data_IF_233375396543
#
_entry.id   IF_233375396543
#
_cell.length_a   1.000
_cell.length_b   1.000
_cell.length_c   1.000
_cell.angle_alpha   90.00
_cell.angle_beta   90.00
_cell.angle_gamma   90.00
#
_symmetry.space_group_name_H-M   'P 1'
#
loop_
_entity.id
_entity.type
_entity.pdbx_description
1 polymer ?
#
# COMPACT_ATOMS: atom_id res chain seq x y z
N UNK A 1 12.04 -17.72 -18.98
CA UNK A 1 12.38 -16.15 -18.97
C UNK A 1 12.06 -15.43 -19.97
N UNK A 2 11.17 -15.65 -20.55
CA UNK A 2 10.40 -14.64 -21.41
C UNK A 2 9.22 -14.31 -21.34
N UNK A 3 8.99 -13.38 -19.94
CA UNK A 3 7.72 -12.64 -19.94
C UNK A 3 8.25 -10.86 -20.24
N UNK A 4 9.40 -10.80 -20.00
CA UNK A 4 10.22 -9.17 -20.44
C UNK A 4 9.95 -8.11 -21.78
N UNK A 5 9.02 -8.44 -22.88
CA UNK A 5 8.80 -7.84 -24.16
C UNK A 5 7.44 -7.53 -24.34
N UNK A 6 6.22 -7.16 -23.21
CA UNK A 6 5.45 -6.66 -23.89
C UNK A 6 4.60 -5.99 -22.82
N UNK A 7 5.15 -4.97 -22.08
CA UNK A 7 4.87 -4.16 -20.55
C UNK A 7 5.32 -2.93 -21.08
N UNK A 8 5.14 -2.32 -22.04
CA UNK A 8 5.58 -0.92 -22.10
C UNK A 8 4.62 -0.44 -23.58
N UNK A 9 3.83 0.50 -23.11
CA UNK A 9 2.97 0.76 -24.07
C UNK A 9 1.14 0.33 -24.47
N UNK A 10 0.27 0.41 -23.20
CA UNK A 10 -0.92 0.41 -23.17
C UNK A 10 -1.44 1.59 -23.06
N UNK A 11 -1.33 1.99 -23.95
CA UNK A 11 -2.24 2.83 -24.55
C UNK A 11 -3.32 2.16 -25.25
N UNK A 12 -4.41 1.94 -24.62
CA UNK A 12 -5.64 1.12 -25.01
C UNK A 12 -5.90 1.41 -26.38
N UNK A 13 -5.53 1.31 -28.23
CA UNK A 13 -5.97 1.51 -29.04
C UNK A 13 -7.28 0.90 -29.41
N UNK A 14 -9.21 1.68 -29.18
CA UNK A 14 -9.60 1.04 -30.27
C UNK A 14 -10.04 2.21 -31.41
N UNK A 15 -10.12 1.42 -32.56
CA UNK A 15 -10.03 2.04 -34.01
C UNK A 15 -8.71 3.36 -34.00
N UNK A 16 -7.90 2.83 -33.20
CA UNK A 16 -7.08 3.75 -33.91
C UNK A 16 -6.74 5.37 -32.75
N UNK A 17 -7.77 5.30 -32.37
CA UNK A 17 -7.83 6.76 -31.22
C UNK A 17 -6.75 6.22 -30.02
N UNK A 18 -6.25 7.18 -29.64
CA UNK A 18 -5.10 6.91 -28.46
C UNK A 18 -6.72 7.23 -27.24
N UNK A 19 -7.64 6.33 -26.74
CA UNK A 19 -8.67 6.95 -25.66
C UNK A 19 -8.33 7.22 -24.13
N UNK A 20 -7.15 6.71 -23.90
CA UNK A 20 -6.70 6.96 -22.59
C UNK A 20 -4.94 7.38 -21.95
N UNK A 21 -4.71 8.27 -21.51
CA UNK A 21 -3.56 8.28 -20.97
C UNK A 21 -3.78 8.06 -19.55
N UNK A 22 -2.67 6.90 -18.71
CA UNK A 22 -2.43 6.15 -17.83
C UNK A 22 -2.47 7.32 -17.05
N UNK A 23 -3.42 7.67 -15.96
CA UNK A 23 -2.92 8.65 -14.95
C UNK A 23 -1.70 8.92 -14.06
N UNK A 24 -1.30 9.83 -13.86
CA UNK A 24 -0.13 10.02 -13.49
C UNK A 24 -0.25 9.71 -12.05
N UNK A 25 0.48 8.55 -11.59
CA UNK A 25 0.52 8.69 -9.78
C UNK A 25 1.53 10.11 -9.03
N UNK A 26 0.67 10.15 -8.51
CA UNK A 26 1.25 11.49 -7.63
C UNK A 26 1.74 11.27 -6.07
N UNK A 27 1.12 9.92 -5.85
CA UNK A 27 1.73 9.84 -4.23
C UNK A 27 1.94 8.14 -4.65
N UNK A 28 3.14 7.74 -4.49
CA UNK A 28 3.46 5.93 -3.77
C UNK A 28 3.51 6.03 -3.28
N UNK A 29 2.79 4.48 -2.36
CA UNK A 29 1.95 3.84 -0.99
C UNK A 29 2.77 2.76 -1.25
N UNK A 30 3.98 2.15 -0.33
CA UNK A 30 4.34 1.05 -0.24
C UNK A 30 3.08 0.30 0.72
N UNK A 31 3.70 -1.19 0.60
CA UNK A 31 3.25 -2.21 1.47
C UNK A 31 3.75 -2.64 3.13
N UNK A 32 3.79 -2.53 4.28
CA UNK A 32 4.70 -3.20 5.01
C UNK A 32 4.20 -4.25 5.55
N UNK A 33 4.97 -5.23 5.31
CA UNK A 33 4.42 -7.02 5.70
C UNK A 33 5.32 -7.61 6.97
N UNK A 34 5.18 -7.17 8.14
CA UNK A 34 5.99 -7.42 8.99
C UNK A 34 6.03 -8.99 9.54
N UNK A 35 6.98 -9.27 9.89
CA UNK A 35 7.55 -10.30 10.57
C UNK A 35 7.02 -11.98 9.84
N UNK A 36 7.36 -12.08 8.45
CA UNK A 36 7.55 -13.13 7.81
C UNK A 36 8.93 -14.49 7.57
N UNK A 37 8.52 -14.47 8.64
CA UNK A 37 9.53 -15.96 8.93
C UNK A 37 9.68 -16.96 7.91
N UNK A 38 8.61 -17.17 7.08
CA UNK A 38 8.53 -18.86 6.56
C UNK A 38 8.15 -18.58 5.11
N UNK A 39 7.79 -16.94 4.49
CA UNK A 39 7.05 -17.69 2.87
C UNK A 39 7.71 -16.17 1.81
N UNK A 40 8.49 -16.81 1.12
CA UNK A 40 9.22 -15.76 -0.03
C UNK A 40 8.20 -15.16 -0.25
N UNK A 41 8.03 -13.65 0.34
CA UNK A 41 7.11 -12.03 -0.42
C UNK A 41 7.94 -11.77 -1.20
N UNK A 42 6.90 -11.66 -2.35
CA UNK A 42 8.03 -10.73 -3.37
C UNK A 42 7.92 -8.91 -2.92
N UNK A 43 8.75 -8.64 -3.65
CA UNK A 43 9.47 -7.31 -3.52
C UNK A 43 8.14 -6.38 -4.27
N UNK A 44 8.02 -6.52 -5.29
CA UNK A 44 6.79 -5.69 -5.56
C UNK A 44 5.59 -6.65 -6.22
N UNK A 45 4.62 -6.03 -6.29
CA UNK A 45 3.29 -7.16 -6.42
C UNK A 45 2.24 -5.85 -7.43
N UNK A 46 1.66 -6.34 -8.42
CA UNK A 46 0.62 -6.14 -9.51
C UNK A 46 -0.34 -6.00 -9.01
N UNK A 47 -0.77 -4.84 -9.14
CA UNK A 47 -2.54 -4.38 -8.84
C UNK A 47 -3.06 -3.83 -9.77
N UNK A 48 -3.98 -4.12 -10.35
CA UNK A 48 -5.12 -3.05 -10.87
C UNK A 48 -6.40 -2.75 -9.89
N UNK A 49 -6.20 -1.56 -10.16
CA UNK A 49 -6.72 -0.19 -9.45
C UNK A 49 -7.78 0.55 -10.25
N UNK A 50 -9.27 0.33 -9.60
CA UNK A 50 -10.35 1.47 -10.14
C UNK A 50 -10.16 3.39 -9.34
N UNK A 51 -9.36 3.82 -10.41
CA UNK A 51 -9.74 5.02 -9.69
C UNK A 51 -10.87 5.93 -10.55
N UNK A 52 -11.61 6.73 -9.45
CA UNK A 52 -12.39 7.95 -9.79
C UNK A 52 -11.77 8.74 -10.59
N UNK A 53 -12.76 9.82 -11.42
CA UNK A 53 -12.92 11.04 -11.53
C UNK A 53 -12.45 12.36 -10.76
N UNK A 54 -11.60 12.13 -9.24
CA UNK A 54 -10.93 13.28 -8.78
C UNK A 54 -9.59 12.07 -8.55
N UNK A 55 -9.06 11.20 -8.81
CA UNK A 55 -8.03 10.64 -8.56
C UNK A 55 -7.97 9.88 -7.93
N UNK A 56 -8.62 8.94 -6.86
CA UNK A 56 -8.60 8.39 -5.99
C UNK A 56 -9.07 6.58 -6.12
N UNK A 57 -8.54 6.26 -5.51
CA UNK A 57 -8.44 4.51 -5.32
C UNK A 57 -9.52 3.98 -4.86
N UNK A 58 -10.87 3.68 -5.86
CA UNK A 58 -11.85 3.02 -5.29
C UNK A 58 -12.19 1.79 -5.12
N UNK A 59 -11.49 0.70 -5.96
CA UNK A 59 -11.53 -0.86 -5.89
C UNK A 59 -9.88 -0.95 -6.08
N UNK A 60 -9.60 -2.28 -5.59
CA UNK A 60 -8.59 -2.90 -6.07
C UNK A 60 -8.59 -4.53 -5.81
N UNK A 61 -7.89 -5.19 -6.99
CA UNK A 61 -7.29 -5.99 -7.07
C UNK A 61 -6.15 -6.87 -7.31
N UNK A 62 -5.65 -7.68 -6.49
CA UNK A 62 -4.48 -8.17 -5.98
C UNK A 62 -4.40 -9.51 -6.93
N UNK A 63 -3.23 -9.31 -7.63
CA UNK A 63 -2.50 -10.56 -8.67
C UNK A 63 -1.69 -11.49 -8.20
N UNK A 64 -1.66 -12.87 -8.02
CA UNK A 64 -0.28 -13.68 -7.83
C UNK A 64 -0.17 -14.10 -6.30
N UNK A 65 -0.45 -13.43 -5.59
CA UNK A 65 -0.46 -13.50 -4.09
C UNK A 65 -1.65 -14.36 -3.43
N UNK A 66 -1.17 -15.44 -2.36
CA UNK A 66 -1.58 -16.81 -2.01
C UNK A 66 -1.78 -15.90 -0.91
N UNK A 67 -1.11 -15.63 0.06
CA UNK A 67 -1.54 -14.90 1.55
C UNK A 67 -2.62 -14.06 1.54
N UNK A 68 -3.86 -13.93 2.50
CA UNK A 68 -5.11 -13.33 2.64
C UNK A 68 -4.12 -11.85 3.67
N UNK A 69 -3.24 -12.62 4.50
CA UNK A 69 -2.96 -11.15 5.13
C UNK A 69 -2.13 -9.81 4.72
N UNK A 70 -0.90 -10.85 3.54
CA UNK A 70 -0.44 -9.61 2.36
C UNK A 70 -1.01 -9.05 1.38
N UNK A 71 -2.09 -9.84 1.16
CA UNK A 71 -3.11 -8.67 0.14
C UNK A 71 -3.91 -7.90 0.87
N UNK A 72 -4.54 -8.12 2.32
CA UNK A 72 -5.04 -7.18 2.90
C UNK A 72 -4.10 -5.48 3.01
N UNK A 73 -2.97 -5.70 3.28
CA UNK A 73 -1.45 -4.95 3.71
C UNK A 73 -1.52 -3.97 1.67
N UNK A 74 -1.29 -4.44 1.14
CA UNK A 74 -1.10 -4.32 -0.52
C UNK A 74 -2.70 -3.35 -1.11
N UNK A 75 -3.70 -4.07 -0.58
CA UNK A 75 -5.00 -3.29 -0.75
C UNK A 75 -4.65 -1.79 -0.07
N UNK A 76 -4.65 -2.18 0.94
CA UNK A 76 -4.55 -1.11 1.87
C UNK A 76 -3.73 0.15 1.60
N UNK A 77 -1.96 -0.18 1.23
CA UNK A 77 -1.79 0.57 0.34
C UNK A 77 -2.05 1.37 -0.75
N UNK A 78 -2.48 0.32 -1.45
CA UNK A 78 -2.65 0.37 -2.91
C UNK A 78 -3.74 2.05 -3.25
N UNK A 79 -4.77 1.57 -2.01
CA UNK A 79 -6.05 2.41 -1.57
C UNK A 79 -5.34 4.07 -1.11
N UNK A 80 -4.31 3.82 -0.57
CA UNK A 80 -3.76 5.27 -0.25
C UNK A 80 -2.69 5.85 -0.83
N UNK A 81 -2.51 4.94 -2.71
CA UNK A 81 -2.23 6.12 -3.60
C UNK A 81 -2.85 7.05 -3.73
N UNK A 82 -2.49 8.58 -4.72
CA UNK A 82 -2.90 9.28 -4.98
C UNK A 82 -2.60 9.59 -6.70
N UNK A 83 -3.51 9.73 -7.70
CA UNK A 83 -3.58 9.94 -8.93
C UNK A 83 -3.34 11.53 -9.68
N UNK A 84 -3.51 11.43 -10.38
CA UNK A 84 -3.88 12.65 -11.13
C UNK A 84 -5.62 12.46 -11.71
N UNK A 85 -6.43 13.51 -11.50
CA UNK A 85 -8.07 13.50 -11.99
C UNK A 85 -7.80 12.18 -13.36
N UNK A 86 -8.10 11.49 -13.57
CA UNK A 86 -8.39 11.12 -14.43
C UNK A 86 -9.91 10.30 -14.90
N UNK A 87 -10.31 10.42 -16.55
CA UNK A 87 -11.36 10.10 -16.98
C UNK A 87 -11.52 9.67 -18.25
N UNK A 88 -12.02 8.68 -18.36
CA UNK A 88 -12.48 8.29 -20.22
C UNK A 88 -13.52 9.05 -20.65
N UNK A 89 -13.49 8.70 -21.74
CA UNK A 89 -14.08 9.73 -23.02
C UNK A 89 -15.61 10.21 -22.97
N UNK A 90 -16.15 8.97 -21.56
CA UNK A 90 -17.31 9.23 -21.32
C UNK A 90 -17.69 9.63 -19.47
N UNK A 91 -16.30 10.65 -19.17
CA UNK A 91 -16.21 10.63 -17.78
C UNK A 91 -16.33 9.97 -16.70
N UNK A 92 -16.14 8.79 -17.03
CA UNK A 92 -16.35 7.10 -15.93
C UNK A 92 -14.89 7.48 -15.26
N UNK A 93 -14.78 6.43 -13.83
CA UNK A 93 -13.48 6.16 -13.46
C UNK A 93 -12.85 5.07 -14.41
N UNK A 94 -11.70 5.04 -14.36
CA UNK A 94 -10.69 4.53 -15.09
C UNK A 94 -9.86 3.46 -14.49
N UNK A 95 -9.73 2.23 -15.39
CA UNK A 95 -8.78 1.29 -14.76
C UNK A 95 -7.63 1.41 -15.07
N UNK A 96 -6.82 1.16 -14.08
CA UNK A 96 -5.23 1.21 -13.96
C UNK A 96 -4.40 -0.03 -13.76
N UNK A 97 -3.51 0.23 -14.59
CA UNK A 97 -2.11 -1.18 -13.36
C UNK A 97 -0.94 -0.92 -12.97
N UNK A 98 -0.47 -0.66 -11.35
CA UNK A 98 0.68 -0.41 -10.99
C UNK A 98 1.37 -1.75 -9.83
N UNK A 99 2.35 -1.45 -9.54
CA UNK A 99 2.87 -2.03 -8.98
C UNK A 99 2.96 -1.35 -7.37
N UNK A 100 2.68 -2.31 -6.16
CA UNK A 100 2.82 -2.01 -5.16
C UNK A 100 3.83 -2.43 -4.53
N UNK A 101 5.20 -1.66 -3.67
CA UNK A 101 6.29 -2.04 -3.15
C UNK A 101 6.01 -2.51 -2.34
N UNK A 102 6.48 -3.93 -1.30
CA UNK A 102 6.19 -4.61 -0.19
C UNK A 102 7.84 -4.13 0.62
N UNK A 103 7.97 -3.57 1.38
CA UNK A 103 8.68 -4.04 2.55
C UNK A 103 9.03 -4.80 3.78
N UNK A 104 9.40 -5.54 3.48
CA UNK A 104 9.90 -6.53 4.80
C UNK A 104 10.20 -5.48 5.87
N UNK A 105 9.66 -5.39 7.28
CA UNK A 105 10.31 -4.89 8.25
C UNK A 105 10.41 -5.92 9.50
N UNK A 106 11.70 -5.81 9.94
CA UNK A 106 12.23 -6.43 11.13
C UNK A 106 11.28 -5.63 12.41
N UNK A 107 9.37 -5.78 12.33
CA UNK A 107 9.52 -5.51 13.39
C UNK A 107 9.54 -5.79 15.04
N UNK A 108 9.65 -4.75 15.60
CA UNK A 108 9.62 -5.75 17.47
C UNK A 108 8.64 -6.12 17.62
N UNK A 109 8.10 -7.17 17.77
CA UNK A 109 6.42 -7.66 17.99
C UNK A 109 5.27 -6.92 17.83
N UNK A 110 4.35 -7.41 16.77
CA UNK A 110 3.13 -7.09 15.70
C UNK A 110 2.30 -7.36 16.86
N UNK A 111 2.48 -8.19 17.53
CA UNK A 111 1.07 -8.81 19.15
C UNK A 111 1.73 -7.66 20.07
N UNK A 112 1.63 -6.12 19.27
CA UNK A 112 1.17 -5.63 20.95
C UNK A 112 0.24 -6.03 21.71
N UNK A 113 0.45 -6.44 23.44
CA UNK A 113 -0.60 -6.23 24.34
C UNK A 113 -0.29 -5.39 24.55
N UNK A 114 -2.44 -5.29 24.57
CA UNK A 114 -3.07 -4.63 24.63
C UNK A 114 -2.76 -4.40 26.97
N UNK A 115 -2.73 -3.47 27.01
CA UNK A 115 -2.49 -3.21 28.43
C UNK A 115 -4.46 -3.34 29.01
N UNK A 116 -5.13 -2.72 28.03
CA UNK A 116 -6.34 -3.00 28.42
C UNK A 116 -6.92 -4.47 27.93
N UNK A 117 -6.16 -5.34 27.76
CA UNK A 117 -6.46 -6.42 27.30
C UNK A 117 -7.70 -6.70 26.08
N UNK A 118 -7.86 -5.37 25.22
CA UNK A 118 -8.66 -5.14 24.02
C UNK A 118 -8.11 -5.69 22.61
N UNK A 119 -8.50 -6.35 21.98
CA UNK A 119 -8.40 -6.74 21.06
C UNK A 119 -8.85 -5.66 19.83
N UNK A 120 -7.75 -5.44 18.29
CA UNK A 120 -8.44 -4.80 17.55
C UNK A 120 -7.46 -4.75 16.26
N UNK A 121 -7.42 -3.93 15.73
CA UNK A 121 -6.28 -3.33 14.96
C UNK A 121 -6.72 -2.11 14.08
N UNK A 122 -5.45 -1.67 13.89
CA UNK A 122 -4.96 0.08 13.41
C UNK A 122 -4.16 -0.11 12.20
N UNK A 123 -4.52 0.94 11.15
CA UNK A 123 -3.81 0.73 10.11
C UNK A 123 -3.41 2.23 10.30
N UNK A 124 -2.00 2.34 10.04
CA UNK A 124 -1.07 3.71 10.03
C UNK A 124 -0.73 3.59 8.23
N UNK A 125 -0.66 5.47 8.24
CA UNK A 125 -0.19 5.73 7.16
C UNK A 125 1.14 6.22 8.03
N UNK A 126 2.55 6.60 7.05
CA UNK A 126 3.57 6.50 7.94
C UNK A 126 4.62 6.99 6.76
N UNK A 127 6.03 8.01 6.87
CA UNK A 127 6.44 8.79 6.30
C UNK A 127 7.70 7.89 6.79
N UNK A 128 8.50 7.81 6.31
CA UNK A 128 10.31 6.74 5.63
C UNK A 128 10.85 8.20 5.31
N UNK A 129 12.08 7.81 6.20
CA UNK A 129 13.13 9.16 5.49
C UNK A 129 14.49 8.12 4.74
N UNK A 130 14.87 8.49 3.80
CA UNK A 130 15.83 7.55 3.02
C UNK A 130 17.02 6.49 4.02
N UNK A 131 17.52 7.20 5.08
CA UNK A 131 17.99 6.84 6.61
C UNK A 131 17.26 5.20 7.19
N UNK A 132 15.69 5.17 6.39
CA UNK A 132 14.71 3.88 7.33
C UNK A 132 14.61 4.18 8.63
N UNK A 133 14.37 5.74 8.97
CA UNK A 133 13.48 5.96 10.28
C UNK A 133 12.08 6.77 9.90
N UNK A 134 11.49 6.35 10.60
CA UNK A 134 9.59 6.98 10.81
C UNK A 134 9.87 8.55 11.07
N UNK A 135 9.43 9.47 10.08
CA UNK A 135 9.31 10.80 10.47
C UNK A 135 8.25 11.21 10.58
N UNK A 136 6.97 10.52 9.92
CA UNK A 136 5.58 11.00 10.37
C UNK A 136 4.65 10.10 10.46
N UNK A 137 4.08 9.78 11.24
CA UNK A 137 2.73 8.33 11.36
C UNK A 137 1.50 8.93 12.05
N UNK A 138 0.11 8.60 10.78
CA UNK A 138 -0.72 9.28 10.98
C UNK A 138 -2.21 7.96 11.11
N UNK A 139 -3.02 7.77 11.63
CA UNK A 139 -4.02 6.48 11.94
C UNK A 139 -5.00 6.95 10.90
N UNK A 140 -5.08 6.05 10.23
CA UNK A 140 -6.10 5.97 8.99
C UNK A 140 -7.72 5.30 9.39
N UNK A 141 -6.97 4.16 10.37
CA UNK A 141 -8.45 3.39 10.68
C UNK A 141 -8.15 3.21 11.74
N UNK A 142 -8.60 2.98 13.08
CA UNK A 142 -8.81 1.89 14.22
C UNK A 142 -9.92 1.58 14.48
N UNK A 143 -10.01 0.38 15.41
CA UNK A 143 -10.91 -0.47 15.41
C UNK A 143 -11.49 0.11 17.15
N UNK A 144 -10.30 0.58 17.42
CA UNK A 144 -10.52 0.93 18.95
C UNK A 144 -9.66 2.70 19.52
N UNK A 145 -10.28 3.61 19.88
CA UNK A 145 -9.05 4.80 19.94
C UNK A 145 -8.02 4.19 21.35
N UNK A 146 -8.49 3.49 22.09
CA UNK A 146 -7.19 3.05 22.93
C UNK A 146 -6.22 2.58 22.32
N UNK A 147 -6.00 1.87 21.46
CA UNK A 147 -4.82 1.35 20.66
C UNK A 147 -3.99 2.26 19.76
N UNK A 148 -4.93 3.34 19.14
CA UNK A 148 -4.15 4.79 18.27
C UNK A 148 -2.60 4.47 19.11
N UNK A 149 -2.65 5.31 20.60
CA UNK A 149 -1.61 5.53 21.00
C UNK A 149 -0.49 4.64 20.78
N UNK A 150 -0.59 3.41 21.31
CA UNK A 150 0.35 2.34 21.04
C UNK A 150 0.56 2.18 19.84
N UNK A 151 -0.31 2.04 18.72
CA UNK A 151 0.22 1.63 17.56
C UNK A 151 1.53 2.86 17.13
N UNK A 152 0.94 4.08 17.26
CA UNK A 152 1.94 5.22 16.65
C UNK A 152 3.01 5.22 17.48
N UNK A 153 3.03 4.78 18.69
CA UNK A 153 4.56 4.62 19.44
C UNK A 153 5.21 3.83 19.14
N UNK A 154 4.62 2.79 18.49
CA UNK A 154 5.32 1.42 18.16
C UNK A 154 5.58 1.57 16.33
N UNK A 155 5.48 2.78 15.97
CA UNK A 155 4.82 2.54 14.53
C UNK A 155 6.58 3.70 14.28
N UNK A 156 6.46 5.22 15.22
CA UNK A 156 7.57 5.78 15.32
C UNK A 156 8.98 4.77 16.18
N UNK A 157 9.13 3.85 16.63
CA UNK A 157 9.97 3.45 16.91
C UNK A 157 10.54 2.65 15.97
N UNK A 158 10.36 2.29 14.84
CA UNK A 158 10.45 1.01 13.51
C UNK A 158 10.81 1.78 12.92
N UNK A 159 12.44 0.66 12.63
CA UNK A 159 13.17 0.89 11.58
C UNK A 159 13.18 0.21 10.31
N UNK A 160 13.47 0.99 9.50
CA UNK A 160 13.31 0.32 7.81
C UNK A 160 14.27 0.21 7.18
N UNK A 161 14.65 -0.71 6.16
CA UNK A 161 15.84 -0.54 5.47
C UNK A 161 15.78 1.07 4.72
N UNK A 162 17.03 0.96 4.64
CA UNK A 162 17.64 2.47 4.15
C UNK A 162 16.89 2.62 2.54
N UNK A 163 16.77 3.69 1.59
CA UNK A 163 15.86 3.57 0.77
C UNK A 163 16.74 5.48 -0.21
N UNK A 164 16.85 5.57 -1.75
CA UNK A 164 17.37 6.55 -1.81
C UNK A 164 16.90 8.34 -1.66
N UNK A 165 14.79 7.75 -1.43
CA UNK A 165 13.91 8.71 -1.29
C UNK A 165 13.30 8.52 -0.75
N UNK A 166 12.40 9.36 -0.02
CA UNK A 166 11.07 9.78 0.95
C UNK A 166 10.21 8.73 0.60
N UNK A 167 9.66 7.47 1.07
CA UNK A 167 8.71 6.64 1.17
C UNK A 167 7.38 6.64 1.97
N UNK A 168 6.06 6.74 1.60
CA UNK A 168 5.29 6.12 2.43
C UNK A 168 4.43 4.95 2.54
N UNK A 169 4.37 4.35 3.56
CA UNK A 169 4.01 3.30 3.48
C UNK A 169 2.90 2.72 4.50
N UNK A 170 2.09 2.02 4.17
CA UNK A 170 0.67 1.81 5.16
C UNK A 170 1.36 0.26 5.81
N UNK A 171 1.02 0.24 6.73
CA UNK A 171 1.29 -0.26 8.17
C UNK A 171 -0.16 -1.04 8.85
N UNK A 172 -0.36 -2.35 9.30
CA UNK A 172 -1.52 -2.23 10.09
C UNK A 172 -0.85 -3.48 11.28
N UNK A 173 -1.38 -2.42 12.45
CA UNK A 173 -1.02 -3.37 13.59
C UNK A 173 -2.46 -4.21 14.46
N UNK A 174 -2.25 -5.50 14.81
CA UNK A 174 -3.09 -6.53 14.89
C UNK A 174 -2.78 -6.73 16.76
N UNK A 175 -3.65 -6.49 17.35
CA UNK A 175 -3.60 -6.59 18.36
C UNK A 175 -4.31 -7.50 19.47
N UNK A 176 -3.94 -8.30 19.99
CA UNK A 176 -4.12 -9.58 20.64
C UNK A 176 -4.25 -9.39 21.99
N UNK A 177 -4.93 -10.80 22.47
CA UNK A 177 -5.02 -10.78 24.23
C UNK A 177 -4.09 -11.28 25.22
#
# INVERSE_FOLDING_TARGET
MEYLLLFLMLSTFQNGEQIFEMPKNLKEVGAVVPDYASTTVPDTVAVELLIDTSGHVIDVKVEGLVDESVQEVVKEAAKAMEFEPARDSLLRPVITWTRVNIALCKMPNLQLKSDSGIEGEVVLELMVSPEGNVIEAHVKRSSDLQLEAQALDAAMNTHFPPSDKLRWFVLIYKFVK
#
